data_IF_605309080431
#
_entry.id   IF_605309080431
#
_cell.length_a   1.000
_cell.length_b   1.000
_cell.length_c   1.000
_cell.angle_alpha   90.00
_cell.angle_beta   90.00
_cell.angle_gamma   90.00
#
_symmetry.space_group_name_H-M   'P 1'
#
loop_
_entity.id
_entity.type
_entity.pdbx_description
1 polymer ?
#
# COMPACT_ATOMS: atom_id res chain seq x y z
N UNK A 1 -24.04 -14.89 5.70
CA UNK A 1 -22.97 -14.93 5.81
C UNK A 1 -21.97 -13.67 5.46
N UNK A 2 -21.08 -13.30 6.37
CA UNK A 2 -20.32 -11.71 6.58
C UNK A 2 -19.21 -12.12 5.81
N UNK A 3 -18.46 -11.41 5.27
CA UNK A 3 -16.94 -11.87 4.62
C UNK A 3 -16.08 -10.68 5.42
N UNK A 4 -14.77 -11.17 5.51
CA UNK A 4 -13.78 -10.15 5.88
C UNK A 4 -13.04 -9.62 4.50
N UNK A 5 -12.84 -8.57 3.85
CA UNK A 5 -11.46 -7.64 3.55
C UNK A 5 -10.79 -7.76 4.39
N UNK A 6 -9.05 -7.97 3.02
CA UNK A 6 -8.05 -7.51 3.93
C UNK A 6 -7.35 -6.41 2.76
N UNK A 7 -6.73 -5.31 3.11
CA UNK A 7 -5.90 -4.97 1.83
C UNK A 7 -4.69 -4.94 2.33
N UNK A 8 -3.81 -5.63 1.93
CA UNK A 8 -2.14 -5.32 2.12
C UNK A 8 -1.37 -4.67 1.22
N UNK A 9 -1.24 -3.79 1.17
CA UNK A 9 -0.21 -2.86 0.53
C UNK A 9 1.57 -2.79 0.72
N UNK A 10 1.72 -4.04 0.07
CA UNK A 10 3.34 -4.27 0.20
C UNK A 10 4.50 -3.49 -0.50
N UNK A 11 5.44 -3.70 -0.73
CA UNK A 11 6.33 -3.24 -0.81
C UNK A 11 6.58 -2.93 -2.36
N UNK A 12 6.29 -4.64 -2.47
CA UNK A 12 6.77 -4.72 -4.15
C UNK A 12 5.08 -4.94 -4.79
N UNK A 13 3.87 -5.59 -4.48
CA UNK A 13 2.79 -5.40 -4.74
C UNK A 13 1.90 -4.97 -3.79
N UNK A 14 0.95 -4.82 -4.31
CA UNK A 14 -0.90 -4.50 -3.75
C UNK A 14 -1.57 -5.62 -3.61
N UNK A 15 -2.25 -6.18 -2.48
CA UNK A 15 -2.75 -7.60 -2.44
C UNK A 15 -3.79 -6.82 -1.85
N UNK A 16 -5.57 -7.19 -2.67
CA UNK A 16 -6.75 -7.88 -1.47
C UNK A 16 -7.05 -9.29 -1.39
N UNK A 17 -7.46 -9.79 0.12
CA UNK A 17 -8.10 -10.90 0.44
C UNK A 17 -9.27 -11.01 1.04
N UNK A 18 -10.28 -11.78 0.02
CA UNK A 18 -11.82 -11.86 1.26
C UNK A 18 -11.57 -13.19 1.92
N UNK A 19 -12.01 -13.18 3.11
CA UNK A 19 -11.86 -14.05 4.04
C UNK A 19 -13.55 -14.81 4.46
N UNK A 20 -13.92 -15.89 4.60
CA UNK A 20 -14.92 -15.88 5.06
C UNK A 20 -15.01 -15.89 6.81
N UNK A 21 -15.92 -16.62 7.21
CA UNK A 21 -16.45 -16.61 8.74
C UNK A 21 -15.32 -17.43 9.24
N UNK A 22 -14.63 -18.39 9.05
CA UNK A 22 -13.86 -19.34 9.00
C UNK A 22 -12.19 -18.97 8.92
N UNK A 23 -12.43 -17.92 8.33
CA UNK A 23 -11.06 -17.39 8.20
C UNK A 23 -10.41 -18.21 6.85
N UNK A 24 -10.92 -18.94 6.17
CA UNK A 24 -10.52 -19.30 4.91
C UNK A 24 -10.32 -17.89 3.56
N UNK A 25 -9.74 -18.07 2.82
CA UNK A 25 -9.32 -17.19 1.29
C UNK A 25 -10.27 -18.08 0.35
N UNK A 26 -11.50 -17.19 0.39
CA UNK A 26 -12.38 -17.45 -0.62
C UNK A 26 -12.05 -16.50 -2.18
N UNK A 27 -10.88 -15.80 -2.40
CA UNK A 27 -10.78 -14.86 -2.63
C UNK A 27 -9.93 -13.83 -3.14
N UNK A 28 -8.87 -13.60 -4.01
CA UNK A 28 -7.68 -12.97 -3.91
C UNK A 28 -7.38 -12.05 -5.35
N UNK A 29 -6.58 -11.28 -4.99
CA UNK A 29 -5.92 -10.44 -6.42
C UNK A 29 -4.42 -9.40 -5.65
N UNK A 30 -3.61 -9.71 -6.56
CA UNK A 30 -1.90 -8.97 -5.81
C UNK A 30 -2.03 -8.60 -7.75
N UNK A 31 -1.02 -7.47 -7.20
CA UNK A 31 -0.91 -6.61 -8.48
C UNK A 31 0.68 -5.99 -8.39
N UNK A 32 1.40 -6.30 -9.05
CA UNK A 32 3.03 -4.95 -8.66
C UNK A 32 2.82 -3.71 -9.01
N UNK A 33 3.61 -3.07 -8.46
CA UNK A 33 3.91 -1.71 -8.50
C UNK A 33 5.45 -0.97 -8.71
N UNK A 34 5.57 -0.53 -9.77
CA UNK A 34 7.21 0.07 -10.16
C UNK A 34 7.92 0.35 -8.92
N UNK A 35 9.11 -0.25 -8.80
CA UNK A 35 9.77 -0.04 -8.33
C UNK A 35 10.89 1.67 -8.84
N UNK A 36 10.75 2.63 -8.53
CA UNK A 36 11.43 3.81 -9.01
C UNK A 36 12.40 4.17 -8.31
N UNK A 37 14.01 4.33 -8.92
CA UNK A 37 15.16 3.90 -8.49
C UNK A 37 15.57 5.17 -9.23
N UNK A 38 15.80 6.58 -8.71
CA UNK A 38 15.97 7.79 -9.94
C UNK A 38 17.87 8.05 -9.34
N UNK A 39 18.19 7.51 -8.14
CA UNK A 39 19.37 7.79 -7.79
C UNK A 39 20.33 6.54 -6.74
N UNK A 40 21.26 6.19 -6.66
CA UNK A 40 21.44 4.87 -5.88
C UNK A 40 21.49 5.26 -4.38
N UNK A 41 20.90 4.33 -3.87
CA UNK A 41 20.26 4.51 -2.25
C UNK A 41 18.75 4.87 -2.11
N UNK A 42 17.64 5.61 -3.40
CA UNK A 42 16.49 6.30 -3.22
C UNK A 42 15.64 5.69 -3.96
N UNK A 43 14.78 5.11 -3.06
CA UNK A 43 13.88 4.11 -3.70
C UNK A 43 12.19 5.19 -3.32
N UNK A 44 11.78 5.00 -4.43
CA UNK A 44 10.30 5.91 -4.44
C UNK A 44 9.37 4.81 -5.06
N UNK A 45 8.15 4.88 -4.70
CA UNK A 45 7.01 4.70 -5.63
C UNK A 45 5.81 5.76 -6.22
N UNK A 46 5.43 5.43 -7.14
CA UNK A 46 4.23 6.36 -7.26
C UNK A 46 2.55 6.55 -6.96
N UNK A 47 2.79 7.34 -5.71
CA UNK A 47 1.77 7.17 -4.75
C UNK A 47 0.16 6.88 -5.42
N UNK A 48 -0.21 7.45 -6.71
CA UNK A 48 -1.06 7.23 -7.81
C UNK A 48 -1.05 5.61 -8.21
N UNK A 49 -0.04 5.16 -8.73
CA UNK A 49 -0.06 3.55 -8.79
C UNK A 49 -0.50 2.92 -7.94
N UNK A 50 0.19 3.45 -6.76
CA UNK A 50 -0.44 2.45 -5.06
C UNK A 50 -2.29 2.26 -5.10
N UNK A 51 -2.62 3.76 -5.19
CA UNK A 51 -3.98 3.86 -5.42
C UNK A 51 -4.82 3.05 -6.28
N UNK A 52 -4.41 3.42 -7.78
CA UNK A 52 -4.59 2.69 -8.75
C UNK A 52 -4.95 1.05 -8.32
N UNK A 53 -3.28 0.22 -8.02
CA UNK A 53 -3.24 -1.07 -7.67
C UNK A 53 -4.34 -1.47 -6.60
N UNK A 54 -4.69 -0.68 -5.69
CA UNK A 54 -5.51 -1.00 -4.49
C UNK A 54 -7.03 -1.07 -5.21
N UNK A 55 -7.46 0.30 -5.76
CA UNK A 55 -8.80 -0.15 -6.26
C UNK A 55 -9.04 -1.25 -7.81
N UNK A 56 -7.70 -1.73 -7.91
CA UNK A 56 -8.01 -2.59 -9.17
C UNK A 56 -7.73 -4.43 -8.42
N UNK A 57 -7.29 -4.27 -7.23
CA UNK A 57 -6.72 -5.50 -6.14
C UNK A 57 -8.02 -6.16 -5.52
N UNK A 58 -8.85 -4.96 -5.47
CA UNK A 58 -10.21 -4.78 -4.46
C UNK A 58 -11.33 -5.83 -5.17
N UNK A 59 -11.47 -4.89 -6.40
CA UNK A 59 -12.33 -5.24 -7.46
C UNK A 59 -12.03 -6.67 -8.31
N UNK A 60 -10.78 -7.40 -8.58
CA UNK A 60 -10.70 -8.25 -8.97
C UNK A 60 -10.54 -9.44 -7.66
N UNK A 61 -10.31 -9.23 -6.75
CA UNK A 61 -10.40 -10.47 -5.54
C UNK A 61 -12.10 -10.50 -5.02
N UNK A 62 -12.87 -9.66 -5.33
CA UNK A 62 -14.67 -9.80 -5.47
C UNK A 62 -14.58 -10.74 -6.27
N UNK A 63 -14.67 -10.16 -7.43
CA UNK A 63 -14.93 -10.60 -8.68
C UNK A 63 -14.44 -12.32 -8.52
N UNK A 64 -13.12 -12.41 -8.04
CA UNK A 64 -12.60 -14.08 -7.57
C UNK A 64 -13.18 -14.94 -6.87
N UNK A 65 -13.83 -13.74 -5.83
CA UNK A 65 -14.90 -14.36 -4.27
C UNK A 65 -16.29 -14.53 -5.24
N UNK A 66 -16.83 -14.21 -5.64
CA UNK A 66 -17.96 -14.29 -6.66
C UNK A 66 -18.96 -13.46 -5.81
N UNK A 67 -18.42 -12.36 -4.51
CA UNK A 67 -19.03 -11.47 -3.77
C UNK A 67 -19.45 -10.35 -4.17
N UNK A 68 -20.30 -9.46 -3.88
CA UNK A 68 -20.67 -8.34 -3.77
C UNK A 68 -19.86 -7.18 -3.42
N UNK A 69 -19.29 -5.96 -3.10
CA UNK A 69 -19.31 -4.90 -1.97
C UNK A 69 -19.90 -5.23 -0.53
N UNK A 70 -21.17 -4.95 -0.77
CA UNK A 70 -21.83 -5.16 -0.01
C UNK A 70 -21.98 -6.31 1.34
N UNK A 71 -21.58 -7.27 1.00
CA UNK A 71 -21.21 -9.21 1.33
C UNK A 71 -20.15 -8.58 2.27
N UNK A 72 -19.20 -7.67 2.66
CA UNK A 72 -17.74 -7.54 2.37
C UNK A 72 -18.53 -6.83 4.77
N UNK A 73 -18.21 -7.72 5.56
CA UNK A 73 -18.72 -7.06 6.69
C UNK A 73 -17.56 -5.74 7.37
N UNK A 74 -16.50 -6.02 6.81
CA UNK A 74 -15.24 -4.46 6.84
C UNK A 74 -14.31 -4.81 6.02
N UNK A 75 -13.08 -3.83 6.09
CA UNK A 75 -11.81 -4.18 5.51
C UNK A 75 -11.09 -3.85 6.63
N UNK A 76 -9.74 -4.61 6.57
CA UNK A 76 -8.47 -4.65 7.12
C UNK A 76 -7.53 -4.28 6.65
N UNK A 77 -6.63 -3.37 6.71
CA UNK A 77 -5.85 -2.41 6.27
C UNK A 77 -4.56 -2.90 6.58
N UNK A 78 -3.74 -3.22 6.25
CA UNK A 78 -1.80 -3.19 6.10
C UNK A 78 -0.96 -3.28 5.22
N UNK A 79 -0.19 -2.18 5.44
CA UNK A 79 0.91 -1.47 4.70
C UNK A 79 2.34 -1.85 5.21
N UNK A 80 2.82 -1.11 3.70
CA UNK A 80 4.55 -1.06 3.85
C UNK A 80 4.76 0.27 5.18
N UNK A 81 5.62 -0.12 6.01
CA UNK A 81 5.44 0.73 7.10
C UNK A 81 6.99 2.15 6.84
N UNK A 82 6.56 2.94 7.70
CA UNK A 82 8.03 4.00 7.42
C UNK A 82 7.34 4.78 5.77
N UNK A 83 7.20 4.23 4.89
CA UNK A 83 6.74 4.50 3.59
C UNK A 83 6.12 5.95 3.81
N UNK A 84 6.83 7.60 2.87
CA UNK A 84 5.34 8.73 3.48
C UNK A 84 5.65 9.01 2.01
N UNK A 85 4.00 9.68 1.91
CA UNK A 85 3.37 10.35 1.08
C UNK A 85 2.96 11.44 1.51
N UNK A 86 3.05 12.82 0.76
CA UNK A 86 2.70 13.94 0.72
C UNK A 86 1.86 14.22 -0.32
N UNK A 87 0.25 14.53 0.19
CA UNK A 87 -0.74 15.34 -1.13
C UNK A 87 -1.28 16.79 -0.61
N UNK A 88 -1.62 17.42 -1.59
CA UNK A 88 -2.64 18.56 -1.62
C UNK A 88 -3.84 18.07 -1.07
N UNK A 89 -4.15 18.53 0.17
CA UNK A 89 -5.68 18.19 1.25
C UNK A 89 -6.82 18.32 -0.08
N UNK A 90 -6.84 19.09 -0.79
CA UNK A 90 -8.15 20.19 -1.67
C UNK A 90 -8.54 19.13 -2.59
N UNK A 91 -7.26 18.93 -3.14
CA UNK A 91 -7.43 17.97 -4.28
C UNK A 91 -7.25 16.45 -4.29
N UNK A 92 -6.49 16.16 -3.13
CA UNK A 92 -5.69 14.70 -2.90
C UNK A 92 -4.73 14.67 -4.36
N UNK A 93 -3.96 15.01 -4.88
CA UNK A 93 -2.84 14.81 -5.70
C UNK A 93 -2.01 14.63 -4.64
N UNK A 94 -1.32 13.78 -5.28
CA UNK A 94 0.46 13.62 -4.24
C UNK A 94 1.15 14.62 -5.29
N UNK A 95 2.05 15.47 -3.81
CA UNK A 95 2.90 16.58 -4.15
C UNK A 95 4.63 15.80 -4.71
N UNK A 96 4.80 14.66 -4.87
CA UNK A 96 5.64 13.81 -5.37
C UNK A 96 5.20 12.44 -5.01
N UNK A 97 6.63 11.43 -5.62
CA UNK A 97 6.17 10.11 -5.19
C UNK A 97 6.67 9.88 -3.55
N UNK A 98 6.30 8.32 -3.65
CA UNK A 98 5.99 8.66 -2.02
C UNK A 98 7.70 7.92 -1.79
N UNK A 99 8.59 8.37 -0.77
CA UNK A 99 9.62 7.88 -0.42
C UNK A 99 9.44 6.40 0.46
N UNK A 100 10.19 5.73 0.08
CA UNK A 100 10.00 4.07 0.47
C UNK A 100 11.14 4.32 1.93
N UNK A 101 10.80 2.93 3.00
CA UNK A 101 11.69 3.07 3.45
C UNK A 101 12.70 2.39 3.36
N UNK A 102 13.17 1.91 2.45
CA UNK A 102 14.25 1.55 1.87
C UNK A 102 15.22 2.81 1.44
N UNK A 103 14.47 3.72 1.47
CA UNK A 103 15.36 5.09 1.06
C UNK A 103 16.36 5.50 2.07
N UNK A 104 17.27 6.05 1.44
CA UNK A 104 18.99 6.41 2.33
C UNK A 104 18.97 7.50 2.18
N UNK A 105 18.16 8.84 1.33
CA UNK A 105 18.39 9.97 0.91
C UNK A 105 18.74 10.83 2.37
N UNK A 106 18.19 10.66 3.30
CA UNK A 106 18.31 11.45 4.49
C UNK A 106 19.51 10.83 5.44
N UNK A 107 20.23 10.17 5.45
CA UNK A 107 21.21 9.33 5.90
C UNK A 107 22.22 10.43 6.28
N UNK A 108 23.03 11.77 5.38
CA UNK A 108 23.79 12.54 5.92
C UNK A 108 22.80 13.33 7.20
N UNK A 109 21.82 13.87 6.53
CA UNK A 109 21.07 14.60 7.79
C UNK A 109 20.84 13.70 8.83
N UNK A 110 20.86 12.70 8.90
CA UNK A 110 20.99 12.05 10.07
C UNK A 110 22.17 11.70 11.03
N UNK A 111 23.35 11.85 10.05
CA UNK A 111 24.24 11.75 10.65
C UNK A 111 24.91 13.09 10.98
N UNK A 112 24.32 14.07 10.90
CA UNK A 112 24.50 15.48 11.73
C UNK A 112 23.58 16.00 13.23
N UNK A 113 22.76 14.58 12.95
CA UNK A 113 21.91 14.84 14.29
C UNK A 113 22.74 14.16 15.61
N UNK A 114 22.80 14.66 17.08
CA UNK A 114 23.11 13.88 18.20
C UNK A 114 22.61 13.33 18.60
N UNK A 115 23.08 12.10 18.95
CA UNK A 115 22.91 11.12 20.01
C UNK A 115 21.42 11.24 20.82
N UNK A 116 21.64 12.94 21.61
CA UNK A 116 20.24 13.05 22.28
C UNK A 116 18.61 13.12 21.33
N UNK A 117 18.88 13.53 20.20
CA UNK A 117 17.78 13.66 19.08
C UNK A 117 17.61 12.27 18.38
N UNK A 118 18.64 11.54 18.39
CA UNK A 118 18.31 10.27 17.39
C UNK A 118 17.06 9.37 18.36
#
# INVERSE_FOLDING_TARGET
MAFMGSLDQGTSSTRFIVFDETGSIVGQHQLEHRQILPQAGWVEHDASEIWQRTQEVIKGALANAGILANQLAGIGITNQRETTVIWDRESGRPLSNAIVWQDTRTQEFLSSLTDEVK
#
